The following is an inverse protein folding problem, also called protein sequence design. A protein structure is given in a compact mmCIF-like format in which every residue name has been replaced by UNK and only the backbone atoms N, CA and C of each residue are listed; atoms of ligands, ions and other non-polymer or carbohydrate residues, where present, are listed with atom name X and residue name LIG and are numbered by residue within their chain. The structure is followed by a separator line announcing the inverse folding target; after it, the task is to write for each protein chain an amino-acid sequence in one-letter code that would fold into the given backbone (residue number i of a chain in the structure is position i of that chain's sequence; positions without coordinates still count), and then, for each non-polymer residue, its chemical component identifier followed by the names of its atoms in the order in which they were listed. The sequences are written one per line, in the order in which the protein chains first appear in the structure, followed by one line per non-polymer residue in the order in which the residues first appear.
data_IF_321258687172
#
_entry.id   IF_321258687172
#
_cell.length_a   1.000
_cell.length_b   1.000
_cell.length_c   1.000
_cell.angle_alpha   90.00
_cell.angle_beta   90.00
_cell.angle_gamma   90.00
#
_symmetry.space_group_name_H-M   'P 1'
#
loop_
_entity.id
_entity.type
_entity.pdbx_description
1 polymer ?
#
# COMPACT_ATOMS: atom_id res chain seq x y z
N UNK A 1 18.60 4.35 -13.29
CA UNK A 1 18.35 2.71 -13.75
C UNK A 1 17.35 2.95 -14.76
N UNK A 2 15.79 2.90 -13.95
CA UNK A 2 14.60 2.78 -15.08
C UNK A 2 15.05 3.79 -16.70
N UNK A 3 15.14 4.92 -16.51
CA UNK A 3 15.26 5.77 -17.17
C UNK A 3 16.60 5.90 -18.30
N UNK A 4 17.28 5.06 -17.95
CA UNK A 4 18.49 4.61 -18.51
C UNK A 4 18.59 3.50 -19.60
N UNK A 5 18.06 2.17 -18.70
CA UNK A 5 17.93 1.15 -19.51
C UNK A 5 16.52 1.19 -19.82
N UNK A 6 15.41 1.90 -20.28
CA UNK A 6 13.96 1.91 -20.64
C UNK A 6 13.23 0.37 -19.94
N UNK A 7 13.73 0.33 -18.77
CA UNK A 7 13.03 -1.26 -18.49
C UNK A 7 12.27 -0.50 -17.18
N UNK A 8 10.46 -0.88 -17.37
CA UNK A 8 9.54 -0.40 -16.65
C UNK A 8 9.11 -1.76 -15.83
N UNK A 9 8.85 -1.56 -14.84
CA UNK A 9 7.71 -2.97 -14.07
C UNK A 9 6.11 -1.96 -14.63
N UNK A 10 5.21 -2.94 -14.66
CA UNK A 10 3.82 -3.21 -14.96
C UNK A 10 3.32 -1.93 -13.43
N UNK A 11 3.59 -2.48 -12.35
CA UNK A 11 3.40 -1.50 -11.34
C UNK A 11 4.35 -2.11 -9.98
N UNK A 12 3.91 -1.13 -8.97
CA UNK A 12 4.47 -0.78 -8.15
C UNK A 12 3.94 -0.61 -6.50
N UNK A 13 3.79 -1.83 -5.49
CA UNK A 13 2.91 -1.70 -4.58
C UNK A 13 3.71 -0.62 -3.77
N UNK A 14 2.91 -0.04 -2.86
CA UNK A 14 3.07 1.10 -1.91
C UNK A 14 2.28 0.25 -0.80
N UNK A 15 3.06 -0.30 0.61
CA UNK A 15 2.53 -0.88 1.78
C UNK A 15 2.89 0.29 2.77
N UNK A 16 1.81 0.76 3.63
CA UNK A 16 2.28 1.85 4.73
C UNK A 16 2.62 0.60 6.00
N UNK A 17 2.72 1.36 7.06
CA UNK A 17 2.74 0.92 8.67
C UNK A 17 1.17 0.20 9.08
N UNK A 18 1.01 0.54 8.83
CA UNK A 18 -1.31 0.22 8.93
C UNK A 18 -1.51 -0.99 8.66
N UNK A 19 -0.45 -2.28 8.06
CA UNK A 19 -0.84 -3.39 7.20
C UNK A 19 -1.11 -3.99 8.46
N UNK A 20 -1.27 -5.75 8.30
CA UNK A 20 -1.50 -6.63 8.98
C UNK A 20 -0.62 -8.14 8.98
N UNK A 21 -0.20 -8.55 10.08
CA UNK A 21 0.42 -9.55 9.68
C UNK A 21 -0.25 -10.86 10.59
N UNK A 22 0.23 -12.21 10.06
CA UNK A 22 0.01 -13.03 11.29
C UNK A 22 0.78 -13.40 12.30
N UNK A 23 2.11 -13.06 12.63
CA UNK A 23 2.85 -13.51 13.28
C UNK A 23 4.39 -13.03 13.40
N UNK A 24 4.38 -11.28 12.73
CA UNK A 24 5.83 -10.86 13.16
C UNK A 24 5.85 -10.54 14.50
N UNK A 25 7.09 -10.25 15.07
CA UNK A 25 7.38 -9.44 16.48
C UNK A 25 6.85 -8.19 16.59
N UNK A 26 6.45 -7.74 17.82
CA UNK A 26 5.68 -6.53 18.17
C UNK A 26 7.04 -5.48 17.88
N UNK A 27 8.22 -5.48 18.40
CA UNK A 27 8.93 -4.75 17.61
C UNK A 27 9.09 -3.97 16.31
N UNK A 28 8.63 -5.15 14.89
CA UNK A 28 8.51 -4.65 13.85
C UNK A 28 6.79 -3.68 13.60
N UNK A 29 5.98 -4.67 14.40
CA UNK A 29 4.76 -3.95 13.78
C UNK A 29 4.65 -2.34 14.27
N UNK A 30 5.12 -2.17 15.44
CA UNK A 30 4.71 -0.92 16.48
C UNK A 30 6.02 -0.11 15.89
N UNK A 31 6.97 -0.35 15.09
CA UNK A 31 8.29 0.34 15.14
C UNK A 31 8.76 1.06 13.60
N UNK A 32 8.33 -0.03 12.98
CA UNK A 32 9.03 -0.43 11.47
C UNK A 32 8.50 0.13 10.66
N UNK A 33 8.20 1.00 9.55
CA UNK A 33 7.91 1.46 8.58
C UNK A 33 6.87 2.79 8.26
N UNK A 34 6.37 3.46 7.68
CA UNK A 34 6.31 5.04 7.71
C UNK A 34 4.40 4.94 7.14
N UNK A 35 3.61 5.82 7.33
CA UNK A 35 2.16 6.06 7.09
C UNK A 35 1.76 5.79 5.25
N UNK A 36 1.14 5.03 4.97
CA UNK A 36 0.59 5.29 3.66
C UNK A 36 0.48 6.14 2.97
N UNK A 37 0.40 7.11 3.83
CA UNK A 37 -0.39 8.63 2.68
C UNK A 37 1.59 8.91 2.81
N UNK A 38 2.35 9.15 3.26
CA UNK A 38 3.32 9.38 2.98
C UNK A 38 4.21 8.93 1.99
N UNK A 39 4.53 7.42 1.74
CA UNK A 39 4.98 6.66 1.18
C UNK A 39 4.45 6.39 -0.69
N UNK A 40 2.93 6.68 -0.30
CA UNK A 40 2.09 7.09 -1.43
C UNK A 40 2.13 8.17 -2.43
N UNK A 41 2.39 9.57 -1.60
CA UNK A 41 2.45 10.98 -2.30
C UNK A 41 4.15 11.15 -2.56
N UNK A 42 4.90 9.70 -1.86
CA UNK A 42 6.24 9.89 -2.49
C UNK A 42 6.83 9.35 -3.66
N UNK A 43 6.06 8.35 -3.85
CA UNK A 43 6.03 6.87 -4.91
C UNK A 43 5.66 8.15 -6.17
N UNK A 44 4.26 8.19 -5.72
CA UNK A 44 3.23 9.15 -7.39
C UNK A 44 4.53 10.04 -7.80
N UNK A 45 4.81 10.93 -6.70
CA UNK A 45 5.99 12.40 -6.83
C UNK A 45 6.97 12.31 -7.60
N UNK A 46 7.64 10.90 -7.39
CA UNK A 46 8.94 10.26 -7.87
C UNK A 46 8.99 10.03 -9.46
N UNK A 47 7.37 9.49 -9.53
CA UNK A 47 7.14 8.61 -11.04
C UNK A 47 6.63 9.75 -12.03
N UNK A 48 6.17 10.70 -10.92
CA UNK A 48 5.78 12.17 -11.88
C UNK A 48 6.54 12.92 -12.25
N UNK A 49 7.97 13.20 -11.71
CA UNK A 49 9.41 13.79 -11.71
C UNK A 49 10.07 13.19 -12.26
N UNK A 50 10.21 11.95 -12.42
CA UNK A 50 10.75 11.22 -13.51
C UNK A 50 9.53 11.21 -15.41
N UNK A 51 8.73 11.53 -15.26
CA UNK A 51 8.01 11.32 -16.48
C UNK A 51 7.45 10.27 -16.78
N UNK A 52 7.36 9.35 -16.33
CA UNK A 52 6.95 7.66 -16.33
C UNK A 52 5.76 7.40 -15.61
N UNK A 53 5.27 8.45 -14.99
CA UNK A 53 4.28 7.82 -13.91
C UNK A 53 2.69 6.96 -14.84
N UNK A 54 2.51 7.42 -16.53
CA UNK A 54 1.78 6.73 -17.21
C UNK A 54 1.64 5.87 -17.56
N UNK A 55 3.02 5.03 -17.17
CA UNK A 55 3.58 3.69 -17.81
C UNK A 55 3.79 2.28 -16.72
N UNK A 56 3.16 3.56 -15.44
CA UNK A 56 3.44 2.27 -14.11
C UNK A 56 2.10 2.31 -13.08
N UNK A 57 1.46 1.19 -13.47
CA UNK A 57 0.05 1.21 -12.33
C UNK A 57 0.92 1.39 -10.43
N UNK A 58 -0.18 2.29 -9.68
CA UNK A 58 0.50 2.38 -8.37
C UNK A 58 -0.78 1.66 -7.44
N UNK A 59 -0.27 0.10 -6.75
CA UNK A 59 -1.31 -0.13 -5.75
C UNK A 59 -0.67 0.00 -4.49
N UNK A 60 -2.01 0.30 -3.82
CA UNK A 60 -2.06 0.54 -2.22
C UNK A 60 -2.66 -0.11 -1.20
N UNK A 61 -1.74 -0.63 -0.35
CA UNK A 61 -2.01 -1.22 0.82
C UNK A 61 -1.85 -0.75 2.36
N UNK A 62 -2.43 -0.83 3.20
CA UNK A 62 -2.46 -0.03 4.06
C UNK A 62 -3.62 0.06 5.36
N UNK A 63 -4.29 -0.80 5.57
CA UNK A 63 -5.75 -0.61 6.23
C UNK A 63 -7.17 -0.08 5.92
N UNK A 64 -7.15 -0.46 4.25
CA UNK A 64 -8.17 -0.07 3.45
C UNK A 64 -9.39 -0.57 3.83
N UNK A 65 -10.35 -0.38 4.73
CA UNK A 65 -11.39 -0.81 5.00
C UNK A 65 -13.20 -0.41 4.30
N UNK A 66 -13.07 0.75 3.78
CA UNK A 66 -14.24 1.16 4.24
C UNK A 66 -13.89 1.88 2.61
N UNK A 67 -15.09 2.10 1.49
CA UNK A 67 -15.27 2.85 0.40
C UNK A 67 -14.43 4.33 0.24
N UNK A 68 -14.45 4.90 1.24
CA UNK A 68 -13.81 6.25 1.79
C UNK A 68 -12.32 6.03 1.67
N UNK A 69 -11.68 5.09 2.34
CA UNK A 69 -10.63 4.63 2.15
C UNK A 69 -9.98 4.30 0.87
N UNK A 70 -10.69 3.84 0.03
CA UNK A 70 -10.52 3.73 -1.56
C UNK A 70 -9.95 5.04 -2.11
N UNK A 71 -11.34 5.90 -1.96
CA UNK A 71 -11.06 7.34 -2.22
C UNK A 71 -10.50 7.85 -2.64
N UNK A 72 -9.93 7.65 -1.25
CA UNK A 72 -8.88 8.79 -0.30
C UNK A 72 -7.51 8.38 -1.11
N UNK A 73 -7.11 6.55 -1.29
CA UNK A 73 -5.47 6.42 -1.92
C UNK A 73 -5.83 7.11 -3.36
N UNK A 74 -6.83 6.69 -3.96
CA UNK A 74 -7.23 6.69 -5.51
C UNK A 74 -6.96 8.71 -5.80
N UNK A 75 -7.27 9.33 -5.06
CA UNK A 75 -7.09 10.82 -4.90
C UNK A 75 -5.07 10.94 -4.52
N UNK A 76 -5.01 10.33 -3.42
CA UNK A 76 -3.17 10.43 -3.46
C UNK A 76 -2.48 9.76 -4.26
N UNK A 77 -2.91 9.58 -5.68
CA UNK A 77 -2.40 9.35 -6.45
C UNK A 77 -2.28 7.46 -6.83
N UNK A 78 -3.02 6.61 -5.88
CA UNK A 78 -3.18 5.12 -6.53
C UNK A 78 -4.21 4.75 -7.61
N UNK A 79 -3.81 4.21 -8.21
CA UNK A 79 -4.35 3.57 -9.98
C UNK A 79 -5.30 2.35 -8.89
N UNK A 80 -5.16 1.65 -7.76
CA UNK A 80 -5.64 0.57 -7.11
C UNK A 80 -5.70 0.19 -5.84
N UNK A 81 -6.36 -0.01 -5.28
CA UNK A 81 -6.54 -0.68 -4.07
C UNK A 81 -6.39 -2.15 -3.25
N UNK A 82 -5.57 -2.40 -2.32
CA UNK A 82 -5.69 -4.11 -1.83
C UNK A 82 -6.48 -3.94 0.12
N UNK A 83 -7.13 -4.81 0.13
CA UNK A 83 -7.98 -5.11 1.15
C UNK A 83 -8.40 -6.13 1.62
N UNK A 84 -6.83 -6.21 2.50
CA UNK A 84 -6.76 -8.03 3.35
C UNK A 84 -7.59 -8.08 4.87
N UNK A 85 -7.41 -7.09 5.40
CA UNK A 85 -7.67 -7.36 6.75
C UNK A 85 -8.94 -7.36 6.66
N UNK A 86 -10.23 -6.41 6.18
CA UNK A 86 -11.46 -5.97 6.34
C UNK A 86 -12.00 -7.35 4.91
N UNK A 87 -11.23 -8.11 4.15
CA UNK A 87 -12.17 -9.55 3.93
C UNK A 87 -11.76 -10.18 4.99
N UNK A 88 -10.62 -10.44 5.85
CA UNK A 88 -10.91 -11.58 6.74
C UNK A 88 -11.31 -11.47 7.69
N UNK A 89 -11.95 -9.86 7.98
CA UNK A 89 -13.31 -9.54 8.88
C UNK A 89 -14.26 -10.13 8.52
N UNK A 90 -14.85 -9.88 6.95
CA UNK A 90 -15.93 -10.25 6.04
C UNK A 90 -15.99 -11.87 6.19
N UNK A 91 -14.61 -13.02 6.15
CA UNK A 91 -14.84 -14.46 6.40
C UNK A 91 -15.28 -14.82 7.67
N UNK A 92 -14.91 -14.02 8.32
CA UNK A 92 -15.27 -14.71 9.72
C UNK A 92 -14.32 -13.92 11.06
N UNK A 93 -13.20 -13.27 10.49
CA UNK A 93 -11.80 -13.19 11.48
C UNK A 93 -12.45 -11.68 12.76
N UNK A 94 -12.53 -12.19 13.71
CA UNK A 94 -13.34 -11.55 15.14
C UNK A 94 -12.15 -10.32 15.86
N UNK A 95 -10.71 -10.39 15.03
CA UNK A 95 -10.01 -9.89 15.73
C UNK A 95 -9.04 -10.08 16.81
N UNK A 96 -9.36 -11.82 17.15
CA UNK A 96 -9.00 -11.80 18.41
C UNK A 96 -7.34 -11.85 18.73
N UNK A 97 -6.29 -11.55 17.81
CA UNK A 97 -4.83 -11.34 17.60
C UNK A 97 -4.43 -13.10 18.20
N UNK A 98 -5.01 -14.01 17.44
CA UNK A 98 -4.17 -15.37 17.82
C UNK A 98 -3.78 -16.09 16.53
N UNK A 99 -3.36 -15.53 15.69
CA UNK A 99 -3.25 -15.72 14.63
C UNK A 99 -2.21 -16.41 14.04
N UNK A 100 -1.16 -16.71 15.34
CA UNK A 100 -0.38 -17.57 15.33
C UNK A 100 -0.25 -18.21 16.40
#
# INVERSE_FOLDING_TARGET
AMLETGILPDFIVVDGSEGGTGAAPLEYEDHVGTPLTEGLILMHNALVGAGIRQHIKIGAAGKIVAGTDIIRRIAQGADYCLAARAMMMATGCIQAQRCH
#
